data_IF_744681861614
#
_entry.id   IF_744681861614
#
_cell.length_a   1.000
_cell.length_b   1.000
_cell.length_c   1.000
_cell.angle_alpha   90.00
_cell.angle_beta   90.00
_cell.angle_gamma   90.00
#
_symmetry.space_group_name_H-M   'P 1'
#
loop_
_entity.id
_entity.type
_entity.pdbx_description
1 polymer ?
#
# COMPACT_ATOMS: atom_id res chain seq x y z
N UNK A 1 21.70 5.71 -5.75
CA UNK A 1 22.61 6.40 -4.89
C UNK A 1 24.26 6.61 -5.08
N UNK A 2 24.48 5.64 -4.78
CA UNK A 2 26.10 5.72 -4.82
C UNK A 2 27.06 5.40 -6.14
N UNK A 3 26.31 4.82 -7.47
CA UNK A 3 26.83 5.73 -8.62
C UNK A 3 26.94 7.12 -8.64
N UNK A 4 26.21 7.95 -8.43
CA UNK A 4 25.56 9.60 -8.69
C UNK A 4 26.76 9.90 -7.12
N UNK A 5 26.65 9.50 -6.24
CA UNK A 5 27.82 9.72 -5.17
C UNK A 5 29.53 10.33 -5.47
N UNK A 6 29.44 8.67 -6.73
CA UNK A 6 30.70 8.74 -7.03
C UNK A 6 31.01 9.53 -8.13
N UNK A 7 29.74 9.46 -9.22
CA UNK A 7 30.40 10.31 -10.61
C UNK A 7 29.91 11.62 -10.03
N UNK A 8 29.43 12.62 -9.41
CA UNK A 8 29.70 13.94 -9.13
C UNK A 8 30.32 14.69 -7.85
N UNK A 9 31.14 13.31 -7.31
CA UNK A 9 31.80 13.31 -6.15
C UNK A 9 30.90 14.36 -4.52
N UNK A 10 29.63 13.47 -4.84
CA UNK A 10 28.99 14.37 -3.71
C UNK A 10 29.53 14.21 -2.25
N UNK A 11 29.36 14.62 -1.12
CA UNK A 11 30.44 14.61 -0.12
C UNK A 11 29.45 14.87 0.88
N UNK A 12 27.71 15.44 0.71
CA UNK A 12 26.59 15.33 1.35
C UNK A 12 25.86 14.38 0.84
N UNK A 13 25.04 13.47 1.81
CA UNK A 13 23.99 12.66 1.14
C UNK A 13 22.43 13.04 2.23
N UNK A 14 21.07 13.19 1.99
CA UNK A 14 20.30 13.56 2.46
C UNK A 14 19.73 12.61 2.51
N UNK A 15 19.06 11.81 2.89
CA UNK A 15 18.25 9.88 2.77
C UNK A 15 16.81 9.80 3.67
N UNK A 16 16.48 8.94 3.48
CA UNK A 16 15.78 8.48 4.51
C UNK A 16 15.96 6.99 4.97
N UNK A 17 15.55 6.22 5.86
CA UNK A 17 16.57 4.62 6.44
C UNK A 17 16.37 4.48 5.31
N UNK A 18 15.24 3.62 4.19
CA UNK A 18 15.57 2.96 3.62
C UNK A 18 16.35 3.12 2.18
N UNK A 19 16.57 4.56 1.65
CA UNK A 19 17.31 4.87 1.50
C UNK A 19 19.16 5.02 1.22
N UNK A 20 18.97 4.72 2.87
CA UNK A 20 20.51 4.34 3.76
C UNK A 20 20.86 3.30 4.15
N UNK A 21 19.52 1.92 3.81
CA UNK A 21 20.04 0.57 3.41
C UNK A 21 19.98 0.54 2.20
N UNK A 22 19.64 0.78 1.57
CA UNK A 22 20.60 1.02 -0.28
C UNK A 22 22.08 1.28 -0.42
N UNK A 23 22.38 2.40 0.81
CA UNK A 23 24.01 2.62 0.53
C UNK A 23 24.61 1.53 1.26
N UNK A 24 23.93 0.42 2.42
CA UNK A 24 23.93 -0.62 2.99
C UNK A 24 23.87 -1.96 2.39
N UNK A 25 23.23 -2.61 2.08
CA UNK A 25 22.79 -4.01 1.52
C UNK A 25 23.08 -4.23 0.12
N UNK A 26 23.59 -3.91 -0.63
CA UNK A 26 23.73 -4.09 -1.77
C UNK A 26 25.27 -5.16 -3.00
N UNK A 27 25.79 -5.60 -1.26
CA UNK A 27 27.34 -6.31 -1.27
C UNK A 27 27.72 -6.35 -0.09
N UNK A 28 27.26 -7.02 0.57
CA UNK A 28 27.93 -8.22 2.08
C UNK A 28 27.39 -9.41 1.90
N UNK A 29 28.44 -10.00 2.47
CA UNK A 29 27.72 -11.48 3.28
C UNK A 29 27.23 -11.13 4.16
N UNK A 30 26.41 -12.27 4.73
CA UNK A 30 25.44 -12.27 5.86
C UNK A 30 26.48 -11.72 7.42
N UNK A 31 26.52 -11.01 8.04
CA UNK A 31 27.40 -11.34 9.24
C UNK A 31 27.27 -12.67 9.95
N UNK A 32 28.23 -13.45 9.69
CA UNK A 32 28.61 -14.63 10.50
C UNK A 32 30.14 -14.67 10.43
N UNK A 33 30.45 -15.14 11.70
CA UNK A 33 31.74 -15.07 11.73
C UNK A 33 32.83 -14.08 11.92
N UNK A 34 33.15 -13.53 12.62
CA UNK A 34 34.37 -13.12 13.49
C UNK A 34 35.70 -13.07 12.44
N UNK A 35 36.21 -11.53 12.43
CA UNK A 35 37.28 -11.04 12.15
C UNK A 35 37.40 -9.79 11.87
N UNK A 36 37.85 -8.94 12.84
CA UNK A 36 38.12 -7.36 11.73
C UNK A 36 39.06 -6.60 11.04
N UNK A 37 38.54 -7.57 9.69
CA UNK A 37 39.38 -6.88 8.40
C UNK A 37 38.94 -5.55 8.14
N UNK A 38 39.76 -4.89 7.91
CA UNK A 38 39.36 -3.78 7.66
C UNK A 38 38.72 -3.86 6.07
N UNK A 39 37.20 -3.43 6.87
CA UNK A 39 36.08 -3.05 5.26
C UNK A 39 36.85 -1.86 4.22
N UNK A 40 37.80 -2.18 3.50
CA UNK A 40 37.65 -1.18 1.75
C UNK A 40 36.58 -0.07 2.22
N UNK A 41 36.55 1.09 2.56
CA UNK A 41 35.47 1.70 2.64
C UNK A 41 34.92 1.81 0.91
N UNK A 42 33.73 1.19 0.77
CA UNK A 42 32.91 1.36 -0.99
C UNK A 42 33.72 2.48 -1.60
N UNK A 43 34.58 2.32 -2.77
CA UNK A 43 34.87 3.03 -3.46
C UNK A 43 33.62 3.74 -4.34
N UNK A 44 32.37 3.98 -4.30
CA UNK A 44 31.36 4.26 -4.81
C UNK A 44 31.22 5.50 -3.62
N UNK A 45 31.11 5.76 -2.34
CA UNK A 45 30.83 6.00 -1.18
C UNK A 45 32.29 7.37 -0.59
N UNK A 46 33.70 6.73 -1.42
CA UNK A 46 34.76 7.67 -1.09
C UNK A 46 34.95 9.07 -0.99
N UNK A 47 33.44 9.83 -1.74
CA UNK A 47 33.56 11.05 -1.32
C UNK A 47 33.03 11.75 -0.55
N UNK A 48 32.13 10.67 0.43
CA UNK A 48 30.74 10.89 1.09
C UNK A 48 31.53 11.85 2.72
N UNK A 49 31.30 12.40 3.15
CA UNK A 49 31.47 13.29 4.44
C UNK A 49 30.66 13.12 5.38
N UNK A 50 29.43 13.01 4.80
CA UNK A 50 28.23 13.65 5.78
C UNK A 50 27.23 12.97 4.94
N UNK A 51 26.13 11.78 5.90
CA UNK A 51 25.32 10.76 5.52
C UNK A 51 24.14 11.31 6.65
N UNK A 52 22.93 12.49 6.34
CA UNK A 52 21.81 12.28 7.06
C UNK A 52 21.05 11.62 6.85
N UNK A 53 19.92 11.09 7.54
CA UNK A 53 19.14 10.02 7.80
C UNK A 53 17.74 10.56 8.94
N UNK A 54 16.90 10.84 7.72
CA UNK A 54 15.35 11.65 8.20
C UNK A 54 14.40 11.06 7.91
N UNK A 55 13.22 11.51 8.10
CA UNK A 55 11.76 11.28 8.07
C UNK A 55 11.25 9.63 8.33
N UNK A 56 11.70 9.00 8.90
CA UNK A 56 11.39 7.72 9.61
C UNK A 56 12.00 7.24 10.37
N UNK A 57 11.99 5.64 11.19
CA UNK A 57 13.01 5.17 12.13
C UNK A 57 14.33 4.64 11.92
N UNK A 58 15.47 4.91 11.84
CA UNK A 58 16.56 4.38 12.02
C UNK A 58 17.03 3.59 13.19
N UNK A 59 17.10 2.53 13.12
CA UNK A 59 17.46 1.60 14.33
C UNK A 59 18.98 2.34 14.80
N UNK A 60 19.42 1.71 15.49
CA UNK A 60 21.20 1.68 16.49
C UNK A 60 22.19 1.12 15.89
N UNK A 61 21.71 -0.08 15.62
CA UNK A 61 22.32 -1.45 14.72
C UNK A 61 22.56 -0.69 12.99
N UNK A 62 21.63 -0.62 12.41
CA UNK A 62 21.41 0.42 11.40
C UNK A 62 22.50 1.53 11.09
N UNK A 63 22.62 2.23 12.08
CA UNK A 63 23.03 3.67 12.02
C UNK A 63 24.45 3.08 12.74
N UNK A 64 25.10 2.16 13.09
CA UNK A 64 26.28 1.12 13.50
C UNK A 64 26.96 0.50 12.04
N UNK A 65 26.14 -0.03 11.83
CA UNK A 65 26.58 -0.58 10.24
C UNK A 65 26.60 0.52 9.20
N UNK A 66 25.59 1.42 9.24
CA UNK A 66 26.39 2.98 8.31
C UNK A 66 27.53 3.56 8.48
N UNK A 67 27.66 3.66 9.96
CA UNK A 67 29.15 4.28 10.45
C UNK A 67 30.14 3.61 9.56
N UNK A 68 30.34 2.37 9.97
CA UNK A 68 31.26 0.90 9.92
C UNK A 68 31.79 1.04 8.46
N UNK A 69 30.59 1.02 7.35
CA UNK A 69 30.32 1.17 6.23
C UNK A 69 31.09 2.20 5.09
N UNK A 70 30.96 3.01 5.95
CA UNK A 70 31.77 4.64 4.95
C UNK A 70 32.98 4.83 5.67
N UNK A 71 33.94 5.58 5.35
CA UNK A 71 35.58 5.77 5.28
C UNK A 71 35.61 5.92 6.90
N UNK A 72 36.88 6.47 7.70
CA UNK A 72 36.73 7.10 8.97
C UNK A 72 36.81 8.59 8.68
N UNK A 73 36.24 9.20 9.94
CA UNK A 73 35.77 10.68 9.61
C UNK A 73 34.45 11.38 9.05
N UNK A 74 34.34 9.90 7.91
CA UNK A 74 32.73 10.10 7.44
C UNK A 74 31.86 10.05 8.32
N UNK A 75 30.76 11.06 8.83
CA UNK A 75 29.71 11.56 9.80
C UNK A 75 27.90 10.58 9.26
N UNK A 76 27.64 9.79 10.04
CA UNK A 76 26.34 9.60 9.80
C UNK A 76 25.26 10.32 11.00
N UNK A 77 24.06 10.95 10.70
CA UNK A 77 23.29 11.77 11.74
C UNK A 77 21.97 11.21 11.33
N UNK A 78 21.12 10.84 12.47
CA UNK A 78 20.07 10.56 12.47
C UNK A 78 19.41 11.87 12.70
N UNK A 79 18.71 12.92 12.05
CA UNK A 79 17.65 13.86 12.01
C UNK A 79 16.63 13.78 12.22
N UNK A 80 15.95 14.40 13.54
CA UNK A 80 14.72 14.41 13.73
C UNK A 80 14.26 16.18 13.28
N UNK A 81 13.41 16.04 12.48
CA UNK A 81 12.98 17.48 12.01
C UNK A 81 11.05 17.62 11.54
N UNK A 82 10.80 18.66 11.78
CA UNK A 82 9.90 18.90 10.81
C UNK A 82 9.96 19.72 10.38
N UNK A 83 8.81 19.36 9.28
CA UNK A 83 8.54 20.69 7.99
C UNK A 83 7.75 21.77 8.75
N UNK A 84 7.24 22.20 9.55
CA UNK A 84 6.81 23.10 10.80
C UNK A 84 7.59 23.93 11.49
N UNK A 85 8.69 23.40 11.34
CA UNK A 85 10.16 23.88 12.00
C UNK A 85 11.21 24.07 11.35
N UNK A 86 10.74 23.95 9.91
CA UNK A 86 11.76 23.89 8.57
C UNK A 86 12.67 23.27 8.69
N UNK A 87 12.82 22.11 8.64
CA UNK A 87 13.31 20.67 8.70
C UNK A 87 14.42 21.06 9.85
N UNK A 88 14.14 21.65 10.88
CA UNK A 88 14.83 21.38 12.33
C UNK A 88 14.27 21.15 13.28
N UNK A 89 15.06 20.78 14.13
CA UNK A 89 14.51 19.95 15.88
C UNK A 89 16.31 19.16 16.29
N UNK A 90 15.85 17.77 16.57
CA UNK A 90 17.14 17.62 17.26
C UNK A 90 17.93 16.49 15.84
N UNK A 91 19.37 16.12 16.92
CA UNK A 91 20.20 15.50 15.70
C UNK A 91 21.10 14.29 16.90
N UNK A 92 20.98 13.08 16.07
CA UNK A 92 21.77 12.32 16.88
C UNK A 92 23.16 11.79 15.90
N UNK A 93 24.33 11.43 16.49
CA UNK A 93 25.76 10.38 16.12
C UNK A 93 25.99 9.83 17.15
N UNK A 94 26.45 8.43 16.93
CA UNK A 94 27.17 7.47 17.50
C UNK A 94 27.83 7.88 18.68
N UNK A 95 28.57 8.84 18.78
CA UNK A 95 29.97 9.40 19.56
C UNK A 95 29.31 10.18 20.17
N UNK A 96 27.67 10.89 20.72
CA UNK A 96 27.19 11.05 21.55
C UNK A 96 26.81 10.48 22.84
N UNK A 97 26.89 8.85 22.74
CA UNK A 97 26.46 8.05 23.19
C UNK A 97 27.80 7.87 24.47
N UNK A 98 27.41 8.01 25.95
CA UNK A 98 28.61 8.04 26.66
C UNK A 98 28.89 6.14 27.27
N UNK A 99 28.01 5.98 26.95
CA UNK A 99 28.48 4.02 26.42
C UNK A 99 27.70 3.56 25.20
N UNK A 100 27.92 2.35 24.40
CA UNK A 100 27.65 1.21 24.11
C UNK A 100 26.34 1.48 24.53
N UNK A 101 24.72 1.56 23.43
CA UNK A 101 23.62 1.26 24.23
C UNK A 101 23.55 -0.50 24.08
N UNK A 102 22.90 -0.97 25.50
CA UNK A 102 22.14 -2.11 25.29
C UNK A 102 20.95 -2.09 24.80
N UNK A 103 20.88 -3.12 23.80
CA UNK A 103 19.65 -4.00 22.79
C UNK A 103 20.25 -2.85 21.65
N UNK A 104 20.64 -3.25 20.41
CA UNK A 104 21.06 -2.48 18.86
C UNK A 104 20.14 -2.74 18.45
N UNK A 105 19.03 -3.03 18.77
CA UNK A 105 17.66 -3.15 17.77
C UNK A 105 16.29 -1.93 17.96
N UNK A 106 17.07 -1.22 18.92
CA UNK A 106 16.45 -0.19 19.38
C UNK A 106 16.34 0.90 18.58
N UNK A 107 15.31 1.93 18.24
CA UNK A 107 15.29 3.14 17.61
C UNK A 107 16.22 3.97 18.23
N UNK A 108 17.08 4.43 17.23
CA UNK A 108 18.26 5.16 17.23
C UNK A 108 17.28 6.65 17.70
N UNK A 109 18.24 7.29 18.79
CA UNK A 109 18.34 8.08 19.51
C UNK A 109 17.94 9.57 18.59
N UNK A 110 16.77 10.60 19.19
CA UNK A 110 16.74 12.04 18.68
C UNK A 110 18.18 12.45 18.71
N UNK A 111 18.72 12.56 19.88
CA UNK A 111 20.16 13.08 20.46
C UNK A 111 19.88 14.06 21.04
N UNK A 112 20.53 15.51 20.56
CA UNK A 112 20.08 17.18 21.26
C UNK A 112 19.92 17.76 20.25
N UNK A 113 19.00 18.77 20.75
CA UNK A 113 18.63 19.80 19.57
C UNK A 113 19.73 20.19 18.49
N UNK A 114 19.48 20.84 17.69
CA UNK A 114 20.16 21.69 16.56
C UNK A 114 20.50 22.97 17.50
N UNK A 115 21.74 23.85 17.49
CA UNK A 115 21.68 25.51 17.59
C UNK A 115 20.55 26.37 17.36
N UNK A 116 20.46 26.79 18.21
CA UNK A 116 19.50 27.65 18.34
C UNK A 116 17.88 27.11 18.46
N UNK A 117 17.74 25.60 18.46
CA UNK A 117 16.49 24.89 18.70
C UNK A 117 16.23 24.58 20.29
N UNK A 118 14.99 24.02 20.60
CA UNK A 118 14.86 23.73 21.98
C UNK A 118 13.86 22.82 21.12
N UNK A 119 14.34 21.49 22.28
CA UNK A 119 12.97 20.47 22.49
C UNK A 119 13.29 19.80 23.58
N UNK A 120 11.46 20.34 23.95
CA UNK A 120 10.98 19.99 25.57
C UNK A 120 10.68 18.66 25.27
N UNK A 121 10.40 17.91 26.62
CA UNK A 121 9.66 17.22 26.91
C UNK A 121 8.13 17.66 27.75
N UNK A 122 6.96 17.53 27.95
CA UNK A 122 6.17 17.70 28.93
C UNK A 122 5.44 17.23 28.82
N UNK A 123 5.23 16.18 29.58
CA UNK A 123 4.41 14.81 30.26
C UNK A 123 4.23 13.48 29.49
N UNK A 124 5.10 13.29 28.52
CA UNK A 124 6.09 12.82 27.79
C UNK A 124 5.64 13.04 25.95
N UNK A 125 4.93 14.00 26.02
CA UNK A 125 5.10 15.27 24.92
C UNK A 125 5.83 15.91 24.31
N UNK A 126 6.42 15.68 23.20
CA UNK A 126 7.53 16.46 22.17
C UNK A 126 7.02 17.85 22.08
N UNK A 127 8.04 19.00 21.65
CA UNK A 127 7.44 19.87 21.47
C UNK A 127 8.60 21.24 21.00
N UNK A 128 8.88 21.18 19.87
CA UNK A 128 9.78 22.17 19.08
C UNK A 128 10.32 23.84 18.83
N UNK A 129 10.85 24.31 19.96
CA UNK A 129 10.66 25.59 19.62
C UNK A 129 11.97 26.31 18.51
N UNK A 130 11.21 26.54 17.09
CA UNK A 130 12.20 26.90 15.99
C UNK A 130 12.74 27.57 16.15
N UNK A 131 14.36 27.36 15.09
CA UNK A 131 15.31 28.92 15.34
C UNK A 131 14.79 30.08 14.84
N UNK A 132 15.49 31.49 16.07
CA UNK A 132 14.98 32.55 15.90
C UNK A 132 13.53 33.06 16.49
N UNK A 133 13.26 31.42 17.51
CA UNK A 133 11.88 31.57 18.62
C UNK A 133 10.72 32.05 17.59
N UNK A 134 9.66 31.79 17.96
CA UNK A 134 8.10 31.14 17.88
C UNK A 134 7.29 30.82 19.05
N UNK A 135 6.82 30.18 18.59
CA UNK A 135 5.66 29.43 19.61
C UNK A 135 6.13 28.19 19.09
N UNK A 136 6.12 27.26 20.29
CA UNK A 136 6.03 26.01 20.27
C UNK A 136 5.34 25.37 19.60
N UNK A 137 5.72 24.27 18.89
CA UNK A 137 5.05 23.37 17.73
C UNK A 137 5.03 22.14 18.45
N UNK A 138 3.74 21.80 18.87
CA UNK A 138 3.35 20.27 19.07
C UNK A 138 3.54 19.22 17.83
N UNK A 139 4.06 18.53 18.42
CA UNK A 139 4.80 17.35 17.27
C UNK A 139 4.18 16.66 17.12
N UNK A 140 3.13 16.09 18.03
CA UNK A 140 2.54 15.10 18.32
C UNK A 140 3.06 13.68 18.55
N UNK A 141 4.48 13.62 18.69
CA UNK A 141 5.55 12.74 19.00
C UNK A 141 5.49 12.79 20.60
N UNK A 142 5.67 11.65 20.93
CA UNK A 142 6.09 11.36 22.22
C UNK A 142 7.84 10.88 22.45
N UNK A 143 8.45 11.37 24.01
CA UNK A 143 9.82 11.07 23.72
C UNK A 143 10.11 11.14 25.23
N UNK A 144 11.28 10.90 25.67
CA UNK A 144 11.74 11.06 27.25
C UNK A 144 13.25 11.76 27.08
N UNK A 145 12.97 12.61 27.92
CA UNK A 145 14.75 13.15 27.79
C UNK A 145 15.80 12.32 29.04
N UNK A 146 16.60 11.50 28.65
CA UNK A 146 17.29 10.61 29.18
C UNK A 146 17.94 11.13 30.73
N UNK A 147 18.52 10.76 31.62
CA UNK A 147 19.47 11.31 32.35
C UNK A 147 21.05 12.03 31.63
N UNK A 148 21.63 11.54 31.02
CA UNK A 148 22.30 11.66 30.41
C UNK A 148 22.67 13.17 29.27
N UNK A 149 20.87 12.89 29.12
CA UNK A 149 20.58 14.78 28.23
C UNK A 149 20.11 14.69 26.64
N UNK A 150 20.45 13.24 26.31
CA UNK A 150 19.60 12.79 24.96
C UNK A 150 18.28 12.29 24.98
N UNK A 151 17.36 12.76 23.92
CA UNK A 151 16.09 13.01 23.66
C UNK A 151 16.00 11.26 23.25
N UNK A 152 14.79 10.28 24.20
CA UNK A 152 14.69 9.43 23.00
C UNK A 152 13.70 9.28 22.42
N UNK A 153 13.25 9.24 21.03
CA UNK A 153 11.53 8.77 20.70
C UNK A 153 10.88 7.28 21.67
N UNK A 154 9.78 8.33 21.69
CA UNK A 154 8.78 7.48 22.52
C UNK A 154 7.53 7.18 21.97
N UNK A 155 7.43 6.74 20.39
CA UNK A 155 6.23 6.68 19.47
C UNK A 155 5.67 8.42 18.59
N UNK A 156 4.66 7.72 18.61
CA UNK A 156 3.34 9.11 18.18
C UNK A 156 2.28 8.75 18.79
N UNK A 157 1.75 9.90 19.07
CA UNK A 157 0.86 9.61 20.06
C UNK A 157 -0.88 9.15 19.08
N UNK A 158 -0.22 9.50 17.92
CA UNK A 158 -1.91 9.05 17.00
C UNK A 158 -1.72 7.53 16.58
N UNK A 159 -0.62 6.78 16.98
CA UNK A 159 -0.20 5.61 16.63
C UNK A 159 -0.64 4.70 17.94
N UNK A 160 -0.49 5.26 18.75
CA UNK A 160 -0.89 4.40 20.11
C UNK A 160 -2.24 3.84 20.22
N UNK A 161 -2.40 2.20 19.94
CA UNK A 161 -3.36 0.86 20.08
C UNK A 161 -4.32 0.74 21.37
N UNK A 162 -5.59 1.44 21.10
CA UNK A 162 -6.64 0.88 22.03
C UNK A 162 -7.19 -1.00 22.19
N UNK A 163 -6.50 -1.39 23.40
CA UNK A 163 -6.26 -2.71 23.14
C UNK A 163 -8.11 -3.46 23.51
N UNK A 164 -8.35 -4.15 23.69
CA UNK A 164 -9.92 -5.00 23.93
C UNK A 164 -10.56 -4.44 25.53
N UNK A 165 -9.60 -4.15 25.96
CA UNK A 165 -9.78 -3.84 27.99
C UNK A 165 -9.67 -2.31 28.01
N UNK A 166 -9.18 -1.33 26.73
CA UNK A 166 -9.20 0.14 26.48
C UNK A 166 -7.70 0.40 27.53
N UNK A 167 -7.05 -0.23 27.36
CA UNK A 167 -5.41 -0.13 27.56
C UNK A 167 -4.78 0.71 26.06
N UNK A 168 -4.08 1.72 26.53
CA UNK A 168 -3.33 2.02 25.08
C UNK A 168 -1.75 1.67 24.99
N UNK A 169 -1.54 1.22 23.98
CA UNK A 169 -0.28 0.09 24.00
C UNK A 169 0.37 1.35 22.94
N UNK A 170 1.71 1.46 23.30
CA UNK A 170 2.23 1.82 22.15
C UNK A 170 2.98 0.80 21.40
N UNK A 171 3.05 0.84 20.08
CA UNK A 171 3.49 -0.18 19.61
C UNK A 171 5.12 -0.51 19.19
N UNK A 172 5.80 1.03 19.32
CA UNK A 172 7.28 1.00 18.92
C UNK A 172 8.15 0.47 19.39
N UNK A 173 7.81 0.30 21.28
CA UNK A 173 8.81 -0.58 21.91
C UNK A 173 8.34 -1.98 21.80
N UNK A 174 7.24 -2.01 21.18
CA UNK A 174 6.74 -3.93 20.91
C UNK A 174 7.26 -4.04 19.88
N UNK A 175 7.58 -2.94 19.09
CA UNK A 175 7.70 -3.49 17.38
C UNK A 175 9.43 -3.75 17.43
N UNK A 176 10.29 -2.90 18.37
CA UNK A 176 11.76 -2.97 18.48
C UNK A 176 12.03 -4.62 19.33
N UNK A 177 11.14 -4.68 20.10
CA UNK A 177 10.80 -6.29 20.91
C UNK A 177 11.37 -6.95 19.60
N UNK A 178 10.10 -7.66 18.84
CA UNK A 178 9.95 -7.85 17.72
C UNK A 178 10.90 -7.89 16.99
N UNK A 179 11.35 -7.18 16.56
CA UNK A 179 12.84 -6.78 15.28
C UNK A 179 14.46 -7.50 15.88
N UNK A 180 14.24 -7.47 17.61
CA UNK A 180 15.34 -8.24 17.70
C UNK A 180 15.23 -9.59 17.74
N UNK A 181 14.24 -10.60 17.11
CA UNK A 181 14.53 -11.58 16.53
C UNK A 181 15.18 -11.92 15.55
N UNK A 182 16.11 -12.69 15.45
CA UNK A 182 17.17 -12.38 14.35
C UNK A 182 16.76 -12.15 12.60
N UNK A 183 15.71 -12.73 12.56
CA UNK A 183 15.31 -13.28 11.25
C UNK A 183 14.27 -11.86 10.51
N UNK A 184 13.95 -11.17 11.57
CA UNK A 184 13.24 -10.08 11.68
C UNK A 184 14.39 -8.60 11.16
N UNK A 185 14.04 -7.86 10.36
CA UNK A 185 14.31 -6.52 9.63
C UNK A 185 13.88 -5.44 9.79
N UNK A 186 12.08 -5.69 9.18
CA UNK A 186 11.05 -4.38 10.33
C UNK A 186 10.12 -5.12 10.48
N UNK A 187 9.91 -4.57 11.68
CA UNK A 187 8.13 -4.84 12.47
C UNK A 187 6.99 -3.81 12.24
N UNK A 188 6.32 -3.86 12.23
CA UNK A 188 4.95 -3.19 12.81
C UNK A 188 3.96 -3.79 13.30
N UNK A 189 3.38 -3.15 14.58
CA UNK A 189 2.09 -4.31 14.84
C UNK A 189 0.88 -3.05 14.98
N UNK A 190 -0.22 -3.42 14.65
CA UNK A 190 -1.43 -2.85 14.16
C UNK A 190 -2.73 -3.88 14.85
N UNK A 191 -3.93 -3.21 15.21
CA UNK A 191 -5.31 -3.37 15.69
C UNK A 191 -5.67 -3.64 14.08
N UNK A 192 -6.15 -5.37 14.45
CA UNK A 192 -7.60 -5.79 13.40
C UNK A 192 -8.23 -6.10 14.13
N UNK A 193 -9.83 -5.79 13.27
CA UNK A 193 -11.36 -5.77 14.33
C UNK A 193 -11.29 -7.61 13.67
N UNK A 194 -12.02 -8.45 14.44
CA UNK A 194 -12.17 -9.87 14.13
C UNK A 194 -13.60 -10.03 13.78
N UNK A 195 -14.18 -11.18 13.15
CA UNK A 195 -15.16 -11.13 13.35
C UNK A 195 -15.91 -12.14 14.67
N UNK A 196 -17.09 -11.27 15.24
CA UNK A 196 -17.75 -11.50 16.64
C UNK A 196 -17.45 -10.45 17.55
N UNK A 197 -16.92 -9.45 16.86
CA UNK A 197 -16.84 -8.12 17.81
C UNK A 197 -15.18 -8.13 18.80
N UNK A 198 -14.67 -6.93 18.41
CA UNK A 198 -13.46 -6.77 19.15
C UNK A 198 -12.38 -7.01 18.35
N UNK A 199 -11.42 -6.97 18.66
CA UNK A 199 -9.73 -6.73 17.83
C UNK A 199 -8.67 -7.56 18.59
N UNK A 200 -7.79 -7.54 17.59
CA UNK A 200 -6.38 -8.42 18.10
C UNK A 200 -5.57 -7.70 17.64
N UNK A 201 -3.94 -7.48 18.72
CA UNK A 201 -3.09 -7.14 17.93
C UNK A 201 -2.39 -8.17 16.89
N UNK A 202 -1.83 -7.52 15.43
CA UNK A 202 -1.02 -8.57 14.21
C UNK A 202 0.40 -7.72 14.00
N UNK A 203 1.12 -8.72 14.14
CA UNK A 203 2.28 -8.61 13.81
C UNK A 203 2.59 -8.60 12.20
N UNK A 204 3.00 -7.24 11.22
CA UNK A 204 3.69 -7.26 9.95
C UNK A 204 4.77 -7.40 10.11
N UNK A 205 5.80 -8.40 9.97
CA UNK A 205 6.91 -8.50 9.81
C UNK A 205 7.92 -8.47 8.21
N UNK A 206 8.59 -8.08 7.73
CA UNK A 206 9.98 -8.33 6.69
C UNK A 206 11.24 -8.88 6.91
N UNK A 207 11.41 -9.73 5.93
CA UNK A 207 13.06 -9.62 6.98
C UNK A 207 14.08 -9.06 6.61
N UNK A 208 15.39 -8.96 6.92
CA UNK A 208 16.51 -7.99 6.81
C UNK A 208 16.47 -8.06 4.81
N UNK A 209 17.09 -7.29 4.42
CA UNK A 209 17.42 -7.00 3.27
C UNK A 209 18.28 -8.48 2.19
N UNK A 210 17.32 -8.69 1.35
CA UNK A 210 18.20 -10.08 0.61
C UNK A 210 18.02 -10.97 1.02
N UNK A 211 17.04 -11.42 2.31
CA UNK A 211 16.60 -12.05 2.69
C UNK A 211 14.96 -12.83 2.56
N UNK A 212 14.49 -13.91 2.27
CA UNK A 212 13.54 -14.78 1.47
C UNK A 212 12.04 -14.75 2.82
N UNK A 213 11.22 -13.61 2.96
CA UNK A 213 10.61 -14.23 3.62
C UNK A 213 9.66 -14.96 4.46
N UNK A 214 10.03 -16.70 3.92
CA UNK A 214 10.45 -17.78 4.50
C UNK A 214 11.11 -17.98 5.82
N UNK A 215 12.07 -16.74 5.67
CA UNK A 215 12.94 -17.25 7.05
C UNK A 215 12.02 -16.05 8.73
N UNK A 216 10.90 -15.78 8.12
CA UNK A 216 10.27 -15.12 9.41
C UNK A 216 9.85 -16.14 10.09
N UNK A 217 9.19 -15.43 11.28
CA UNK A 217 8.67 -16.80 12.71
C UNK A 217 7.15 -16.43 11.98
N UNK A 218 6.81 -17.68 12.51
CA UNK A 218 5.28 -17.68 12.83
C UNK A 218 4.64 -17.36 14.16
N UNK A 219 3.50 -16.89 14.34
CA UNK A 219 2.85 -16.91 15.57
C UNK A 219 3.56 -17.41 16.61
N UNK A 220 3.41 -18.44 16.76
CA UNK A 220 4.05 -19.25 17.84
C UNK A 220 5.42 -19.23 18.27
N UNK A 221 6.57 -19.06 16.79
CA UNK A 221 7.90 -18.80 18.03
C UNK A 221 8.09 -17.16 17.79
N UNK A 222 7.16 -16.24 17.27
CA UNK A 222 7.15 -15.12 17.89
C UNK A 222 6.85 -14.64 19.34
N UNK A 223 5.54 -15.54 19.47
CA UNK A 223 5.25 -15.43 21.26
C UNK A 223 6.29 -15.97 21.89
N UNK A 224 7.11 -16.66 21.38
CA UNK A 224 8.37 -17.90 22.07
C UNK A 224 9.07 -16.68 22.22
N UNK A 225 9.41 -16.05 21.26
CA UNK A 225 10.60 -14.72 21.39
C UNK A 225 10.57 -13.78 22.40
N UNK A 226 8.97 -13.55 22.53
CA UNK A 226 8.43 -12.12 23.19
C UNK A 226 8.12 -12.48 24.81
N UNK A 227 8.11 -13.97 24.82
CA UNK A 227 8.10 -14.37 26.09
C UNK A 227 8.79 -13.51 27.42
N UNK A 228 7.92 -13.07 28.30
CA UNK A 228 8.77 -12.31 29.49
C UNK A 228 9.21 -11.20 28.98
N UNK A 229 9.14 -10.77 27.77
CA UNK A 229 10.11 -9.52 27.48
C UNK A 229 8.69 -8.31 27.46
N UNK A 230 7.48 -9.02 26.90
CA UNK A 230 6.33 -8.05 27.24
C UNK A 230 4.99 -8.89 27.86
N UNK A 231 4.08 -7.94 28.09
CA UNK A 231 3.21 -8.08 29.12
C UNK A 231 2.74 -9.09 28.07
N UNK A 232 2.02 -9.95 28.48
CA UNK A 232 0.81 -11.28 28.34
C UNK A 232 -0.10 -10.41 27.01
N UNK A 233 -1.22 -10.06 27.11
CA UNK A 233 -1.73 -8.75 26.43
C UNK A 233 -1.41 -8.05 25.31
N UNK A 234 0.15 -7.39 25.62
CA UNK A 234 0.58 -6.73 24.25
C UNK A 234 0.84 -7.64 23.05
N UNK A 235 1.12 -9.01 23.66
CA UNK A 235 2.06 -9.73 22.16
C UNK A 235 0.89 -9.95 21.07
N UNK A 236 1.02 -9.98 20.20
CA UNK A 236 0.57 -10.32 18.91
C UNK A 236 0.09 -11.56 18.72
N UNK A 237 -0.92 -11.57 18.42
CA UNK A 237 -2.15 -13.06 18.24
C UNK A 237 -2.18 -13.52 16.43
N UNK A 238 -1.60 -12.58 15.54
CA UNK A 238 -1.71 -13.19 14.48
C UNK A 238 -0.01 -12.49 13.75
N UNK A 239 0.47 -12.96 12.96
CA UNK A 239 1.69 -12.81 12.31
C UNK A 239 1.26 -12.82 11.08
N UNK A 240 1.67 -11.56 10.30
CA UNK A 240 1.66 -11.47 8.77
C UNK A 240 3.37 -11.33 8.03
N UNK A 241 3.11 -12.58 7.35
CA UNK A 241 5.07 -12.57 6.65
C UNK A 241 4.39 -11.30 5.54
N UNK A 242 5.45 -10.73 5.20
CA UNK A 242 5.35 -9.60 4.43
C UNK A 242 7.21 -10.01 3.11
N UNK A 243 7.27 -9.02 2.17
CA UNK A 243 8.41 -9.16 1.74
C UNK A 243 9.09 -7.54 1.91
N UNK A 244 8.78 -6.62 2.16
CA UNK A 244 8.99 -5.51 2.33
C UNK A 244 7.26 -4.98 3.21
N UNK A 245 7.76 -3.84 4.20
CA UNK A 245 6.12 -3.26 4.97
C UNK A 245 6.00 -2.32 3.50
N UNK A 246 4.73 -1.81 3.54
CA UNK A 246 4.28 -0.76 3.24
C UNK A 246 4.91 0.54 3.51
N UNK A 247 4.91 1.54 2.23
CA UNK A 247 5.59 3.32 2.81
C UNK A 247 4.74 4.33 1.77
N UNK A 248 4.63 5.28 2.56
CA UNK A 248 4.08 6.41 1.86
C UNK A 248 5.35 6.71 1.04
N UNK A 249 4.46 7.83 -0.23
CA UNK A 249 5.47 8.26 -0.89
C UNK A 249 6.62 9.21 -0.34
N UNK A 250 6.53 9.56 0.77
CA UNK A 250 7.80 10.37 1.61
C UNK A 250 8.57 9.14 2.11
N UNK A 251 8.26 8.12 1.85
CA UNK A 251 9.37 6.57 2.64
C UNK A 251 9.23 6.31 4.04
N UNK A 252 8.45 7.03 4.62
CA UNK A 252 7.89 6.50 5.48
C UNK A 252 6.85 5.17 5.61
N UNK A 253 6.81 4.25 6.63
CA UNK A 253 6.06 3.02 6.90
C UNK A 253 4.74 3.34 6.88
N UNK A 254 3.85 2.43 6.00
CA UNK A 254 2.65 3.10 6.21
C UNK A 254 1.34 2.30 6.79
N UNK A 255 1.34 2.32 8.17
CA UNK A 255 0.62 1.63 9.04
C UNK A 255 -0.76 1.36 8.28
N UNK A 256 -1.25 2.05 7.66
CA UNK A 256 -2.89 2.40 7.11
C UNK A 256 -2.84 1.11 5.70
N UNK A 257 -2.02 1.17 5.49
CA UNK A 257 -2.10 0.25 3.99
C UNK A 257 -1.25 -1.22 4.47
N UNK A 258 -1.20 -1.42 5.61
CA UNK A 258 -1.26 -3.27 5.83
C UNK A 258 -2.29 -4.17 5.56
N UNK A 259 -1.90 -5.44 4.90
CA UNK A 259 -3.13 -6.10 4.41
C UNK A 259 -3.28 -6.92 5.76
N UNK A 260 -5.05 -7.62 5.42
CA UNK A 260 -5.93 -7.82 6.58
C UNK A 260 -4.98 -9.37 6.75
N UNK A 261 -5.51 -9.98 7.62
CA UNK A 261 -4.69 -11.22 7.86
C UNK A 261 -5.39 -12.42 7.87
N UNK A 262 -4.98 -13.58 6.75
CA UNK A 262 -6.18 -14.71 5.92
C UNK A 262 -6.69 -15.14 6.75
N UNK A 263 -6.59 -15.49 8.52
CA UNK A 263 -7.43 -16.55 9.17
C UNK A 263 -7.57 -16.06 10.40
N UNK A 264 -8.59 -14.80 10.05
CA UNK A 264 -9.35 -14.15 11.44
C UNK A 264 -11.04 -14.68 11.70
N UNK A 265 -11.26 -15.05 10.52
CA UNK A 265 -12.77 -15.79 10.40
C UNK A 265 -12.82 -16.82 10.70
N UNK A 266 -13.55 -17.50 11.59
CA UNK A 266 -13.88 -19.05 11.89
C UNK A 266 -15.37 -18.68 11.79
N UNK A 267 -16.39 -19.68 11.37
CA UNK A 267 -17.96 -19.55 11.16
C UNK A 267 -18.31 -20.05 12.41
N UNK A 268 -18.86 -19.51 13.44
CA UNK A 268 -19.93 -20.34 14.27
C UNK A 268 -21.01 -20.49 13.37
N UNK A 269 -21.47 -22.51 13.47
CA UNK A 269 -22.20 -22.84 13.45
C UNK A 269 -23.91 -22.54 13.58
N UNK A 270 -24.69 -21.89 12.92
CA UNK A 270 -26.34 -22.45 13.51
C UNK A 270 -26.99 -20.82 13.17
N UNK A 271 -28.38 -21.56 12.57
CA UNK A 271 -29.55 -20.70 12.64
C UNK A 271 -30.42 -20.59 11.29
N UNK A 272 -31.43 -21.84 10.81
CA UNK A 272 -32.46 -21.67 9.87
C UNK A 272 -33.25 -20.80 10.26
N UNK A 273 -34.22 -19.80 9.13
CA UNK A 273 -35.59 -19.57 9.35
C UNK A 273 -34.98 -18.01 8.16
N UNK A 274 -36.55 -18.13 7.07
CA UNK A 274 -38.10 -18.75 7.12
C UNK A 274 -38.43 -17.59 7.04
N UNK A 275 -38.89 -17.29 5.92
CA UNK A 275 -40.48 -16.69 5.33
C UNK A 275 -40.27 -15.09 5.94
N UNK A 276 -41.22 -14.40 4.75
CA UNK A 276 -42.39 -14.48 3.89
C UNK A 276 -42.80 -13.26 3.74
N UNK A 277 -43.23 -12.52 2.60
CA UNK A 277 -44.49 -11.67 2.35
C UNK A 277 -44.57 -11.72 0.99
N UNK A 278 -45.81 -12.21 0.36
CA UNK A 278 -46.20 -12.32 -1.06
C UNK A 278 -47.26 -11.08 -1.67
N UNK A 279 -47.86 -10.83 -2.45
CA UNK A 279 -48.89 -10.10 -2.83
C UNK A 279 -48.93 -9.97 -4.18
N UNK A 280 -49.46 -10.72 -5.21
CA UNK A 280 -50.83 -10.48 -5.88
C UNK A 280 -51.09 -8.99 -7.00
N UNK A 281 -50.85 -9.73 -8.43
CA UNK A 281 -51.71 -9.80 -9.05
C UNK A 281 -52.25 -8.80 -10.10
N UNK A 282 -52.63 -8.31 -11.15
CA UNK A 282 -52.99 -8.71 -12.16
C UNK A 282 -53.51 -7.96 -13.49
N UNK A 283 -52.87 -8.06 -14.42
CA UNK A 283 -53.89 -8.63 -15.84
C UNK A 283 -53.49 -7.87 -16.96
N UNK A 284 -53.87 -8.35 -18.04
CA UNK A 284 -54.76 -9.67 -19.00
C UNK A 284 -55.20 -9.16 -19.84
N UNK A 285 -55.18 -9.44 -21.22
CA UNK A 285 -55.77 -9.25 -22.87
C UNK A 285 -54.76 -8.68 -23.94
N UNK A 286 -54.40 -9.29 -25.01
CA UNK A 286 -54.75 -9.64 -26.22
C UNK A 286 -55.07 -8.07 -26.94
N UNK A 287 -54.46 -8.24 -28.54
CA UNK A 287 -53.98 -8.73 -28.95
C UNK A 287 -54.03 -8.26 -30.41
N UNK A 288 -52.88 -8.05 -30.94
CA UNK A 288 -52.99 -8.10 -32.83
C UNK A 288 -51.70 -8.54 -33.72
N UNK A 289 -51.47 -8.67 -34.70
CA UNK A 289 -50.62 -8.79 -35.56
C UNK A 289 -49.95 -7.62 -35.58
N UNK A 290 -48.85 -7.07 -35.35
CA UNK A 290 -47.65 -6.58 -36.24
C UNK A 290 -45.85 -6.88 -35.85
N UNK A 291 -45.04 -6.93 -36.48
CA UNK A 291 -43.89 -6.98 -37.06
C UNK A 291 -42.87 -7.08 -35.64
N UNK A 292 -42.41 -8.53 -35.35
CA UNK A 292 -41.81 -8.67 -34.53
C UNK A 292 -40.27 -7.74 -34.65
N UNK A 293 -40.57 -6.60 -33.67
CA UNK A 293 -39.01 -5.58 -33.27
C UNK A 293 -38.16 -6.09 -33.31
N UNK A 294 -36.63 -6.16 -33.94
CA UNK A 294 -35.10 -6.20 -33.70
C UNK A 294 -35.04 -5.68 -32.42
N UNK A 295 -35.81 -5.14 -31.35
CA UNK A 295 -35.52 -4.89 -29.99
C UNK A 295 -35.70 -6.06 -29.05
N UNK A 296 -36.85 -6.76 -29.18
CA UNK A 296 -36.73 -7.75 -27.86
C UNK A 296 -35.75 -9.30 -27.81
N UNK A 297 -34.82 -9.37 -28.95
CA UNK A 297 -33.78 -10.10 -28.50
C UNK A 297 -32.78 -9.38 -28.03
N UNK A 298 -32.26 -7.94 -27.91
CA UNK A 298 -31.48 -7.06 -27.27
C UNK A 298 -32.34 -6.95 -25.83
N UNK A 299 -32.94 -6.66 -25.59
CA UNK A 299 -33.47 -6.49 -24.22
C UNK A 299 -33.24 -7.45 -23.30
N UNK A 300 -33.27 -9.13 -23.82
CA UNK A 300 -33.47 -9.98 -23.02
C UNK A 300 -31.93 -10.21 -22.89
N UNK A 301 -31.28 -10.39 -24.03
CA UNK A 301 -29.42 -11.34 -24.17
C UNK A 301 -28.78 -10.90 -23.55
N UNK A 302 -29.16 -9.51 -23.09
CA UNK A 302 -28.04 -8.70 -22.38
C UNK A 302 -27.82 -9.02 -21.22
N UNK A 303 -29.37 -8.79 -20.16
CA UNK A 303 -28.80 -8.95 -18.77
C UNK A 303 -28.90 -10.80 -18.91
N UNK A 304 -29.37 -11.11 -19.81
CA UNK A 304 -28.51 -13.04 -19.40
C UNK A 304 -27.20 -12.90 -19.64
N UNK A 305 -26.59 -12.89 -20.42
CA UNK A 305 -25.16 -12.54 -20.90
C UNK A 305 -24.58 -12.05 -19.49
N UNK A 306 -25.07 -10.88 -19.47
CA UNK A 306 -24.47 -10.36 -17.97
C UNK A 306 -24.20 -11.23 -16.72
N UNK A 307 -25.67 -11.53 -16.28
CA UNK A 307 -25.93 -12.47 -15.22
C UNK A 307 -25.12 -13.83 -15.70
N UNK A 308 -25.41 -14.64 -16.91
CA UNK A 308 -24.03 -15.77 -16.78
C UNK A 308 -22.55 -15.19 -16.55
N UNK A 309 -22.04 -13.89 -17.00
CA UNK A 309 -20.84 -13.67 -16.78
C UNK A 309 -20.83 -13.35 -15.58
N UNK A 310 -21.81 -12.87 -14.84
CA UNK A 310 -22.00 -12.76 -13.35
C UNK A 310 -21.57 -13.82 -12.22
N UNK A 311 -21.91 -15.23 -12.60
CA UNK A 311 -22.44 -16.64 -12.18
C UNK A 311 -21.06 -17.27 -12.74
N UNK A 312 -20.53 -16.90 -13.50
CA UNK A 312 -19.05 -17.66 -14.16
C UNK A 312 -17.84 -16.58 -13.73
N UNK A 313 -17.54 -15.77 -12.96
CA UNK A 313 -16.76 -14.82 -12.83
C UNK A 313 -15.61 -15.91 -11.62
N UNK A 314 -16.17 -16.04 -10.99
CA UNK A 314 -15.41 -17.00 -9.84
C UNK A 314 -14.85 -18.19 -10.33
N UNK A 315 -16.03 -18.64 -11.39
CA UNK A 315 -14.43 -19.84 -12.01
C UNK A 315 -13.78 -19.45 -13.37
N UNK A 316 -13.83 -18.36 -13.83
CA UNK A 316 -12.76 -17.95 -14.55
C UNK A 316 -11.80 -17.24 -13.86
N UNK A 317 -11.87 -16.56 -12.96
CA UNK A 317 -11.58 -15.74 -11.90
C UNK A 317 -11.43 -16.07 -10.20
N UNK A 318 -10.78 -16.90 -10.24
CA UNK A 318 -11.18 -17.06 -8.62
C UNK A 318 -10.63 -16.68 -8.01
N UNK A 319 -10.90 -16.00 -6.71
CA UNK A 319 -10.78 -14.75 -6.06
C UNK A 319 -11.07 -13.50 -6.48
N UNK A 320 -11.32 -13.25 -7.38
CA UNK A 320 -11.30 -11.60 -7.81
C UNK A 320 -12.73 -11.11 -7.18
N UNK A 321 -14.12 -11.77 -6.84
CA UNK A 321 -14.75 -11.20 -6.17
C UNK A 321 -14.83 -10.99 -5.11
N UNK A 322 -13.86 -11.88 -4.04
CA UNK A 322 -14.06 -12.29 -2.56
C UNK A 322 -13.98 -10.47 -2.20
N UNK A 323 -15.37 -10.62 -1.94
CA UNK A 323 -15.93 -9.32 -0.42
C UNK A 323 -15.62 -9.75 0.89
N UNK A 324 -15.02 -11.15 1.27
CA UNK A 324 -15.41 -11.09 2.78
C UNK A 324 -14.99 -10.70 3.51
N UNK A 325 -13.53 -9.77 2.92
CA UNK A 325 -12.78 -8.84 4.19
C UNK A 325 -13.45 -7.34 3.43
N UNK A 326 -14.76 -7.05 3.13
CA UNK A 326 -14.94 -6.02 2.94
C UNK A 326 -16.40 -5.48 3.40
N UNK A 327 -16.26 -4.70 4.76
CA UNK A 327 -17.61 -4.06 5.31
C UNK A 327 -18.36 -3.76 4.74
N UNK A 328 -19.93 -4.04 4.98
CA UNK A 328 -21.37 -3.21 4.69
C UNK A 328 -20.94 -1.92 5.54
N UNK A 329 -21.65 -0.92 4.31
CA UNK A 329 -22.00 -0.80 3.04
C UNK A 329 -21.29 -1.35 2.18
N UNK A 330 -20.01 -0.81 1.78
CA UNK A 330 -18.98 -1.14 1.23
C UNK A 330 -19.18 -2.65 -0.29
N UNK A 331 -19.07 -3.86 0.98
CA UNK A 331 -19.57 -4.72 0.10
C UNK A 331 -20.48 -4.79 -0.98
N UNK A 332 -21.57 -3.97 0.20
CA UNK A 332 -22.89 -3.83 -1.10
C UNK A 332 -22.37 -3.01 -2.41
N UNK A 333 -21.73 -1.84 -1.97
CA UNK A 333 -21.35 -1.14 -3.13
C UNK A 333 -20.61 -2.11 -4.13
N UNK A 334 -19.39 -2.91 -4.02
CA UNK A 334 -18.84 -3.48 -4.82
C UNK A 334 -19.56 -4.70 -5.18
N UNK A 335 -20.60 -4.86 -4.93
CA UNK A 335 -21.01 -5.99 -5.35
C UNK A 335 -22.18 -5.54 -6.75
N UNK A 336 -22.43 -4.45 -6.61
CA UNK A 336 -23.17 -3.47 -7.45
C UNK A 336 -21.91 -2.87 -8.29
N UNK A 337 -21.30 -2.68 -8.33
CA UNK A 337 -19.98 -2.51 -9.34
C UNK A 337 -19.79 -3.93 -10.35
N UNK A 338 -19.55 -5.30 -9.33
CA UNK A 338 -19.42 -6.26 -10.20
C UNK A 338 -21.08 -6.43 -11.05
N UNK A 339 -22.12 -6.40 -10.52
CA UNK A 339 -23.16 -6.62 -11.42
C UNK A 339 -23.31 -5.16 -13.09
N UNK A 340 -23.07 -3.96 -12.56
CA UNK A 340 -22.77 -3.44 -13.72
C UNK A 340 -21.29 -3.62 -14.83
N UNK A 341 -20.29 -4.21 -14.00
CA UNK A 341 -19.52 -4.79 -15.10
C UNK A 341 -19.49 -5.80 -16.06
N UNK A 342 -20.44 -6.65 -15.10
CA UNK A 342 -20.73 -8.14 -15.67
C UNK A 342 -22.28 -7.61 -16.98
N UNK A 343 -22.72 -6.49 -16.29
CA UNK A 343 -24.14 -6.57 -17.97
C UNK A 343 -23.79 -5.61 -18.64
N UNK A 344 -22.52 -4.56 -18.63
CA UNK A 344 -21.99 -4.00 -19.47
C UNK A 344 -21.22 -4.98 -20.34
N UNK A 345 -20.46 -5.75 -20.00
CA UNK A 345 -20.00 -6.94 -20.70
C UNK A 345 -20.95 -7.88 -21.54
N UNK A 346 -22.30 -8.20 -20.93
CA UNK A 346 -23.05 -8.74 -21.78
C UNK A 346 -23.75 -7.86 -22.85
N UNK A 347 -24.00 -6.59 -22.21
CA UNK A 347 -24.22 -5.68 -23.25
C UNK A 347 -23.10 -5.16 -24.38
N UNK A 348 -21.99 -5.38 -23.91
CA UNK A 348 -20.88 -5.26 -25.07
C UNK A 348 -21.00 -6.44 -26.17
N UNK A 349 -21.07 -7.70 -25.65
CA UNK A 349 -20.92 -8.70 -26.57
C UNK A 349 -22.72 -8.69 -27.55
N UNK A 350 -23.39 -7.97 -27.05
CA UNK A 350 -24.37 -7.65 -27.64
C UNK A 350 -24.23 -6.71 -29.03
N UNK A 351 -23.88 -5.41 -28.14
CA UNK A 351 -23.58 -4.54 -28.89
C UNK A 351 -22.72 -5.16 -30.22
N UNK A 352 -21.28 -5.85 -30.24
CA UNK A 352 -20.70 -6.44 -30.76
C UNK A 352 -20.91 -6.97 -32.26
N UNK A 353 -22.15 -7.49 -32.24
CA UNK A 353 -22.95 -8.27 -33.04
C UNK A 353 -24.00 -7.76 -33.62
N UNK A 354 -25.16 -7.04 -33.17
CA UNK A 354 -25.49 -6.07 -33.59
C UNK A 354 -25.84 -4.57 -34.46
N UNK A 355 -25.26 -3.95 -33.34
CA UNK A 355 -24.90 -2.74 -33.06
C UNK A 355 -24.29 -1.69 -34.51
N UNK A 356 -23.49 -2.55 -35.32
CA UNK A 356 -23.00 -2.34 -35.91
C UNK A 356 -24.10 -1.35 -37.63
N UNK A 357 -24.76 -2.30 -37.98
CA UNK A 357 -26.17 -1.83 -38.34
C UNK A 357 -26.83 -0.25 -38.08
N UNK A 358 -26.99 -0.49 -36.92
CA UNK A 358 -27.82 1.05 -36.42
C UNK A 358 -27.19 2.24 -36.62
N UNK A 359 -25.57 1.45 -36.58
CA UNK A 359 -24.60 2.89 -36.45
C UNK A 359 -24.39 2.82 -38.18
N UNK A 360 -24.37 2.22 -39.04
CA UNK A 360 -24.28 2.82 -40.42
C UNK A 360 -25.66 3.43 -41.16
N UNK A 361 -26.68 3.30 -40.40
CA UNK A 361 -27.81 3.94 -40.44
C UNK A 361 -28.02 5.51 -40.33
N UNK A 362 -26.55 5.72 -39.65
CA UNK A 362 -26.48 7.10 -38.99
C UNK A 362 -25.75 7.98 -40.75
N UNK A 363 -25.50 7.21 -41.95
CA UNK A 363 -24.50 7.80 -43.12
C UNK A 363 -23.27 8.88 -42.57
N UNK A 364 -22.87 7.53 -41.55
CA UNK A 364 -21.35 8.29 -41.32
C UNK A 364 -20.32 7.10 -41.83
N UNK A 365 -19.16 7.78 -42.89
CA UNK A 365 -18.07 6.97 -43.44
C UNK A 365 -17.85 5.68 -42.78
N UNK A 366 -18.16 4.41 -43.54
CA UNK A 366 -17.49 3.04 -43.52
C UNK A 366 -16.77 3.10 -42.86
N UNK A 367 -15.74 3.76 -42.90
CA UNK A 367 -14.46 2.96 -42.40
C UNK A 367 -14.44 3.38 -40.65
N UNK A 368 -14.75 4.94 -40.52
CA UNK A 368 -14.99 5.70 -39.20
C UNK A 368 -16.29 5.03 -38.21
N UNK A 369 -17.05 4.36 -39.30
CA UNK A 369 -18.20 3.80 -38.48
C UNK A 369 -17.94 1.98 -37.89
N UNK A 370 -16.53 1.48 -39.27
CA UNK A 370 -16.36 0.35 -37.92
C UNK A 370 -15.60 0.66 -37.32
N UNK A 371 -14.57 1.53 -37.12
CA UNK A 371 -13.91 1.75 -36.43
C UNK A 371 -13.97 2.10 -35.01
N UNK A 372 -15.68 3.09 -34.70
CA UNK A 372 -16.31 3.42 -34.09
C UNK A 372 -17.41 2.17 -33.30
N UNK A 373 -17.86 1.07 -34.12
CA UNK A 373 -18.47 -0.08 -33.52
C UNK A 373 -17.24 -0.80 -32.94
N UNK A 374 -16.19 -1.18 -33.31
CA UNK A 374 -15.39 -1.83 -32.61
C UNK A 374 -14.76 -1.36 -30.99
N UNK A 375 -14.73 0.45 -31.35
CA UNK A 375 -14.45 1.10 -29.81
C UNK A 375 -15.01 1.02 -28.88
N UNK A 376 -17.03 0.85 -29.39
CA UNK A 376 -17.83 0.88 -28.59
C UNK A 376 -17.80 -0.68 -27.68
N UNK A 377 -17.72 -1.58 -28.69
CA UNK A 377 -17.91 -2.96 -28.52
C UNK A 377 -16.48 -3.42 -27.30
N UNK A 378 -15.51 -3.05 -27.76
CA UNK A 378 -14.33 -2.64 -26.81
C UNK A 378 -14.35 -1.97 -25.73
N UNK A 379 -14.82 -0.65 -25.28
CA UNK A 379 -15.58 0.23 -24.43
C UNK A 379 -16.14 -0.80 -23.06
N UNK A 380 -17.29 -1.76 -23.67
CA UNK A 380 -18.25 -2.37 -23.11
C UNK A 380 -17.80 -3.57 -22.44
N UNK A 381 -16.89 -4.44 -23.49
CA UNK A 381 -16.58 -5.43 -23.05
C UNK A 381 -15.29 -5.77 -22.01
N UNK A 382 -14.48 -4.42 -22.19
CA UNK A 382 -13.54 -4.35 -21.28
C UNK A 382 -13.16 -4.54 -19.63
N UNK A 383 -14.02 -3.65 -19.73
CA UNK A 383 -14.43 -3.21 -17.88
C UNK A 383 -14.52 -4.84 -17.12
N UNK A 384 -15.23 -5.96 -17.39
CA UNK A 384 -15.32 -7.66 -16.81
C UNK A 384 -13.98 -8.44 -16.77
N UNK A 385 -13.30 -8.70 -17.68
CA UNK A 385 -11.82 -9.06 -17.50
C UNK A 385 -10.83 -8.06 -16.93
N UNK A 386 -10.73 -6.88 -17.67
CA UNK A 386 -10.05 -6.08 -16.98
C UNK A 386 -9.44 -6.28 -15.57
N UNK A 387 -10.67 -5.59 -14.73
CA UNK A 387 -11.01 -5.51 -13.68
C UNK A 387 -11.08 -6.64 -12.56
N UNK A 388 -11.42 -7.60 -13.28
CA UNK A 388 -11.05 -8.97 -12.37
C UNK A 388 -9.56 -8.99 -12.51
N UNK A 389 -8.97 -9.01 -13.78
CA UNK A 389 -7.31 -9.59 -13.98
C UNK A 389 -6.88 -8.65 -12.80
N UNK A 390 -7.12 -7.12 -12.77
CA UNK A 390 -6.19 -5.96 -11.93
C UNK A 390 -6.16 -6.52 -10.60
N UNK A 391 -7.74 -6.89 -10.04
CA UNK A 391 -8.07 -7.46 -8.50
C UNK A 391 -6.88 -9.17 -8.33
N UNK A 392 -6.81 -9.45 -9.70
CA UNK A 392 -6.10 -11.08 -9.32
C UNK A 392 -4.46 -10.44 -9.73
N UNK A 393 -3.93 -9.69 -10.14
CA UNK A 393 -2.55 -8.57 -10.18
C UNK A 393 -2.17 -8.94 -8.98
N UNK A 394 -1.05 -9.04 -8.34
CA UNK A 394 -0.62 -8.77 -7.55
C UNK A 394 -0.33 -7.29 -7.86
N UNK A 395 -0.42 -6.48 -6.67
CA UNK A 395 -0.04 -4.94 -6.96
C UNK A 395 1.52 -4.62 -7.25
N UNK A 396 2.06 -5.36 -6.80
CA UNK A 396 4.40 -5.56 -6.95
C UNK A 396 4.46 -6.22 -8.20
N UNK A 397 3.53 -7.26 -8.64
CA UNK A 397 3.64 -7.88 -10.28
C UNK A 397 3.96 -6.70 -11.19
N UNK A 398 5.16 -5.81 -11.02
CA UNK A 398 5.40 -4.92 -12.42
C UNK A 398 5.21 -5.41 -13.97
N UNK A 399 5.71 -6.47 -14.35
CA UNK A 399 5.66 -6.93 -15.56
C UNK A 399 3.93 -7.20 -16.00
N UNK A 400 2.78 -7.72 -15.17
CA UNK A 400 1.76 -8.48 -15.02
C UNK A 400 0.94 -6.80 -15.16
N UNK A 401 1.02 -5.59 -13.98
CA UNK A 401 0.26 -3.89 -14.21
C UNK A 401 0.63 -3.91 -15.49
N UNK A 402 2.15 -4.03 -15.91
CA UNK A 402 2.48 -3.04 -17.22
C UNK A 402 1.70 -3.93 -18.33
N UNK A 403 1.66 -4.95 -18.31
CA UNK A 403 0.72 -5.88 -19.22
C UNK A 403 -0.51 -5.68 -19.49
N UNK A 404 -1.27 -4.86 -18.15
CA UNK A 404 -2.64 -4.78 -17.82
C UNK A 404 -3.27 -3.56 -18.39
N UNK A 405 -1.69 -2.25 -18.18
CA UNK A 405 -2.22 -1.37 -18.72
C UNK A 405 -2.04 -1.22 -20.21
N UNK A 406 -0.82 -1.98 -20.98
CA UNK A 406 -1.02 -1.63 -22.27
C UNK A 406 -2.02 -2.17 -22.84
N UNK A 407 -2.32 -3.74 -22.33
CA UNK A 407 -3.26 -4.30 -23.08
C UNK A 407 -5.00 -3.98 -22.80
N UNK A 408 -4.89 -2.99 -21.69
CA UNK A 408 -6.70 -2.79 -21.38
C UNK A 408 -6.40 -1.25 -21.63
N UNK A 409 -5.59 -0.38 -20.80
CA UNK A 409 -5.75 1.33 -20.98
C UNK A 409 -5.28 1.96 -21.62
N UNK A 410 -3.90 1.69 -22.53
CA UNK A 410 -4.37 2.31 -23.89
C UNK A 410 -5.24 1.72 -24.72
N UNK A 411 -5.66 0.71 -25.32
CA UNK A 411 -6.61 0.75 -25.95
C UNK A 411 -8.07 1.48 -25.84
N UNK A 412 -8.44 1.38 -24.70
CA UNK A 412 -9.12 2.14 -24.12
C UNK A 412 -9.59 3.95 -24.08
N UNK A 413 -8.10 4.14 -24.28
CA UNK A 413 -7.64 6.17 -24.62
C UNK A 413 -8.25 6.34 -26.14
N UNK A 414 -7.31 5.09 -27.00
CA UNK A 414 -7.99 5.21 -28.09
C UNK A 414 -9.25 4.81 -28.74
N UNK A 415 -9.76 3.90 -28.07
CA UNK A 415 -11.07 3.93 -28.03
C UNK A 415 -11.97 4.93 -27.52
N UNK A 416 -11.80 5.77 -26.77
CA UNK A 416 -12.40 6.81 -26.29
C UNK A 416 -12.67 8.08 -27.35
N UNK A 417 -10.74 7.99 -28.04
CA UNK A 417 -10.46 8.89 -29.24
C UNK A 417 -11.46 8.68 -30.25
N UNK A 418 -11.29 7.55 -30.72
CA UNK A 418 -12.12 6.72 -32.10
C UNK A 418 -14.00 7.36 -31.82
N UNK A 419 -14.27 7.29 -30.37
CA UNK A 419 -15.89 7.82 -30.42
C UNK A 419 -15.96 8.98 -30.08
N UNK A 420 -15.22 9.58 -29.77
CA UNK A 420 -14.74 11.30 -30.08
C UNK A 420 -14.83 11.54 -30.68
N UNK A 421 -14.11 11.11 -31.74
CA UNK A 421 -13.86 11.93 -33.53
C UNK A 421 -15.41 11.14 -33.65
N UNK A 422 -15.34 10.08 -34.42
CA UNK A 422 -16.94 9.59 -34.35
C UNK A 422 -18.09 10.17 -34.18
N UNK A 423 -18.30 10.91 -32.66
CA UNK A 423 -19.37 11.63 -32.36
C UNK A 423 -19.31 12.93 -33.07
N UNK A 424 -18.39 13.65 -33.10
CA UNK A 424 -18.11 15.12 -33.42
C UNK A 424 -17.83 15.35 -34.97
N UNK A 425 -17.70 13.98 -35.94
CA UNK A 425 -17.69 13.88 -37.57
C UNK A 425 -19.15 14.35 -38.24
N UNK A 426 -19.55 15.28 -38.78
CA UNK A 426 -20.88 15.37 -39.42
C UNK A 426 -20.90 14.12 -40.44
N UNK A 427 -22.33 13.62 -40.20
CA UNK A 427 -22.73 12.92 -41.43
C UNK A 427 -22.21 13.65 -43.05
N UNK A 428 -22.21 12.28 -43.80
CA UNK A 428 -21.62 12.66 -45.17
C UNK A 428 -23.35 13.18 -45.51
N UNK A 429 -23.05 14.38 -46.14
CA UNK A 429 -24.18 14.92 -47.21
C UNK A 429 -24.67 14.21 -48.30
N UNK A 430 -25.44 13.75 -49.23
CA UNK A 430 -25.38 13.65 -50.72
C UNK A 430 -25.39 15.09 -51.17
N UNK A 431 -24.70 16.42 -50.61
CA UNK A 431 -24.69 17.40 -50.94
C UNK A 431 -23.48 18.17 -50.58
N UNK A 432 -22.34 17.19 -50.02
CA UNK A 432 -21.25 17.60 -50.24
C UNK A 432 -20.44 17.11 -50.81
N UNK A 433 -20.10 17.99 -51.73
CA UNK A 433 -19.12 18.26 -53.02
C UNK A 433 -17.64 17.78 -53.00
N UNK A 434 -17.04 18.15 -51.44
CA UNK A 434 -16.03 17.96 -51.49
C UNK A 434 -14.96 16.66 -51.04
N UNK A 435 -14.94 16.01 -51.88
CA UNK A 435 -14.54 14.73 -52.09
C UNK A 435 -13.40 14.63 -53.43
#
# INVERSE_FOLDING_TARGET
>A
MRRAVRKAEVSVVHTDPAGAADLLLAQGPPASDIAPFRLEPDAELRSLRLLAVSGDRLYLDEHSALQDRLRPGARVLNVYALTEAAGTGAWFELPQLPRPLDGPERISLLGTPFPGCRVRVHDGHLTVDPPGGGEAIATGDLGVLRPDGLLEFGGRAADRIEAGDGTRIDPYPLESEIRAHPAVGTALVNRVAVAGGGHRLVAYLSPPHGLPAEVLPDTARLREHLKGKVPADAVPRAVVRMRALPRTRAGREDRTQVPQPPLLLAPVAGGRGGGKYGGVRTAGAAGSQEVLPLGSALGCGAPLLGLLALAFTSVIWPGSTDLTGVPNPWAALFWILYLCESLAFGAGVVFLFSGRGPMLAQRRGRGITAAAHLAIAYLLIAWWPQDNLYRLAAKQDWPRQAALVYAFNVPLMIAALVVAVYATRKPVSPFDFDD
#
